data_IF_858269428697
#
_entry.id   IF_858269428697
#
_cell.length_a   1.000
_cell.length_b   1.000
_cell.length_c   1.000
_cell.angle_alpha   90.00
_cell.angle_beta   90.00
_cell.angle_gamma   90.00
#
_symmetry.space_group_name_H-M   'P 1'
#
loop_
_entity.id
_entity.type
_entity.pdbx_description
1 polymer ?
#
# COMPACT_ATOMS: atom_id res chain seq x y z
N UNK A 1 -17.60 -19.92 -11.04
CA UNK A 1 -16.79 -18.69 -10.84
C UNK A 1 -15.48 -19.00 -11.48
N UNK A 2 -15.17 -18.34 -12.75
CA UNK A 2 -14.00 -18.69 -13.35
C UNK A 2 -12.59 -17.79 -12.88
N UNK A 3 -11.76 -18.69 -12.18
CA UNK A 3 -10.68 -17.90 -11.36
C UNK A 3 -9.24 -17.95 -12.49
N UNK A 4 -9.94 -18.06 -13.49
CA UNK A 4 -8.19 -18.04 -14.77
C UNK A 4 -8.23 -16.91 -14.63
N UNK A 5 -6.92 -16.74 -14.64
CA UNK A 5 -5.84 -15.49 -15.07
C UNK A 5 -6.19 -14.62 -16.48
N UNK A 6 -6.22 -13.67 -16.94
CA UNK A 6 -6.29 -13.06 -18.22
C UNK A 6 -5.07 -13.01 -18.69
N UNK A 7 -4.81 -12.85 -20.04
CA UNK A 7 -3.40 -12.47 -20.74
C UNK A 7 -2.56 -11.18 -19.58
N UNK A 8 -3.09 -10.32 -19.36
CA UNK A 8 -2.91 -9.17 -18.92
C UNK A 8 -2.40 -9.24 -17.11
N UNK A 9 -2.86 -9.82 -16.43
CA UNK A 9 -3.15 -10.48 -15.22
C UNK A 9 -1.76 -11.66 -15.04
N UNK A 10 -1.38 -12.85 -16.17
CA UNK A 10 -0.61 -13.50 -16.17
C UNK A 10 0.90 -12.96 -16.53
N UNK A 11 0.92 -11.52 -17.11
CA UNK A 11 1.90 -10.90 -17.59
C UNK A 11 2.25 -10.23 -16.27
N UNK A 12 1.51 -9.99 -15.55
CA UNK A 12 1.85 -8.72 -14.24
C UNK A 12 2.52 -10.31 -13.12
N UNK A 13 1.74 -11.43 -12.89
CA UNK A 13 2.04 -12.43 -12.22
C UNK A 13 3.58 -13.25 -12.59
N UNK A 14 4.08 -13.09 -13.86
CA UNK A 14 5.45 -13.06 -13.95
C UNK A 14 6.26 -12.03 -13.66
N UNK A 15 5.89 -10.82 -14.06
CA UNK A 15 6.99 -10.11 -13.80
C UNK A 15 6.70 -9.64 -11.87
N UNK A 16 5.76 -9.63 -11.31
CA UNK A 16 6.12 -9.72 -10.12
C UNK A 16 6.63 -11.04 -9.25
N UNK A 17 6.32 -12.18 -10.13
CA UNK A 17 7.43 -13.66 -9.51
C UNK A 17 8.88 -13.39 -9.66
N UNK A 18 9.00 -12.81 -10.70
CA UNK A 18 10.66 -12.93 -11.31
C UNK A 18 10.90 -11.36 -10.05
N UNK A 19 10.39 -10.17 -10.62
CA UNK A 19 11.59 -9.73 -9.24
C UNK A 19 11.32 -10.05 -8.27
N UNK A 20 9.98 -10.79 -7.36
CA UNK A 20 10.28 -11.78 -5.71
C UNK A 20 11.31 -12.17 -5.88
N UNK A 21 11.66 -13.58 -7.13
CA UNK A 21 12.63 -14.51 -7.19
C UNK A 21 13.54 -13.86 -7.11
N UNK A 22 14.21 -12.81 -7.85
CA UNK A 22 15.17 -11.95 -8.28
C UNK A 22 16.32 -10.88 -6.93
N UNK A 23 15.28 -10.30 -6.68
CA UNK A 23 15.24 -8.87 -5.80
C UNK A 23 14.72 -9.38 -4.24
N UNK A 24 14.07 -9.70 -4.04
CA UNK A 24 13.65 -10.27 -2.37
C UNK A 24 13.82 -11.59 -1.86
N UNK A 25 13.59 -12.61 -2.12
CA UNK A 25 14.33 -13.63 -1.82
C UNK A 25 15.28 -13.82 -0.92
N UNK A 26 16.44 -13.73 -1.91
CA UNK A 26 17.79 -13.62 -1.46
C UNK A 26 18.11 -12.52 -0.08
N UNK A 27 17.52 -11.97 -0.21
CA UNK A 27 17.76 -10.63 1.14
C UNK A 27 16.85 -10.33 1.96
N UNK A 28 16.06 -11.70 2.29
CA UNK A 28 14.30 -11.75 3.11
C UNK A 28 15.04 -11.87 4.75
N UNK A 29 16.17 -12.72 4.50
CA UNK A 29 16.80 -12.71 5.92
C UNK A 29 17.29 -11.09 6.84
N UNK A 30 18.01 -10.27 5.97
CA UNK A 30 18.49 -9.30 5.91
C UNK A 30 17.57 -8.51 6.60
N UNK A 31 16.76 -8.26 5.43
CA UNK A 31 15.33 -7.30 6.06
C UNK A 31 14.48 -7.94 7.06
N UNK A 32 14.41 -9.11 7.42
CA UNK A 32 13.49 -9.25 8.58
C UNK A 32 14.22 -8.93 10.22
N UNK A 33 15.89 -9.45 9.72
CA UNK A 33 16.59 -9.05 10.87
C UNK A 33 16.74 -7.03 10.91
N UNK A 34 16.92 -6.40 10.12
CA UNK A 34 17.16 -5.29 9.90
C UNK A 34 15.71 -4.59 10.39
N UNK A 35 14.21 -5.01 10.45
CA UNK A 35 13.02 -4.81 10.73
C UNK A 35 12.86 -3.36 9.85
N UNK A 36 13.27 -3.32 8.77
CA UNK A 36 13.33 -1.99 7.78
C UNK A 36 12.82 -2.48 6.52
N UNK A 37 11.90 -2.03 5.88
CA UNK A 37 11.60 -1.92 4.53
C UNK A 37 13.19 -1.18 3.52
N UNK A 38 13.49 -1.78 2.37
CA UNK A 38 14.19 -0.91 1.97
C UNK A 38 13.84 -0.12 0.57
N UNK A 39 14.07 1.19 0.76
CA UNK A 39 13.42 2.23 0.04
C UNK A 39 14.28 2.15 -1.35
N UNK A 40 15.23 1.93 -1.88
CA UNK A 40 15.50 1.25 -3.33
C UNK A 40 14.93 0.26 -3.95
N UNK A 41 14.68 -0.59 -2.72
CA UNK A 41 13.82 -1.79 -3.44
C UNK A 41 12.41 -1.23 -3.82
N UNK A 42 11.44 -0.53 -3.10
CA UNK A 42 10.13 0.00 -3.11
C UNK A 42 10.32 0.78 -4.96
N UNK A 43 11.53 1.55 -4.62
CA UNK A 43 11.24 2.44 -5.70
C UNK A 43 11.50 1.63 -7.07
N UNK A 44 12.48 0.61 -6.62
CA UNK A 44 12.57 -0.48 -8.13
C UNK A 44 11.45 -0.85 -8.47
N UNK A 45 10.15 -1.76 -7.11
CA UNK A 45 8.37 -2.44 -7.36
C UNK A 45 8.29 -1.42 -8.05
N UNK A 46 8.02 0.29 -7.76
CA UNK A 46 7.38 1.53 -8.46
C UNK A 46 7.20 1.17 -10.05
N UNK A 47 9.07 1.63 -10.22
CA UNK A 47 9.38 1.77 -11.82
C UNK A 47 8.80 0.37 -12.27
N UNK A 48 8.68 -0.55 -12.05
CA UNK A 48 7.89 -1.86 -12.86
C UNK A 48 6.49 -1.69 -12.73
N UNK A 49 5.89 -1.12 -11.83
CA UNK A 49 4.17 -0.85 -12.09
C UNK A 49 3.64 -1.83 -10.77
N UNK A 50 4.23 -2.51 -10.00
CA UNK A 50 4.39 -3.29 -9.03
C UNK A 50 3.60 -2.56 -7.70
N UNK A 51 3.82 -1.56 -7.57
CA UNK A 51 2.61 -0.79 -6.70
C UNK A 51 1.69 0.02 -7.10
N UNK A 52 0.63 -0.01 -6.79
CA UNK A 52 -0.54 1.28 -7.00
C UNK A 52 -0.76 0.74 -8.39
N UNK A 53 -0.90 -0.49 -9.04
CA UNK A 53 -1.57 -0.90 -9.96
C UNK A 53 -2.64 -0.18 -10.13
N UNK A 54 -3.54 -0.57 -9.32
CA UNK A 54 -5.21 -0.12 -9.60
C UNK A 54 -5.52 1.51 -8.69
N UNK A 55 -4.27 2.43 -8.83
CA UNK A 55 -4.59 3.78 -8.94
C UNK A 55 -4.89 4.00 -9.81
N UNK A 56 -5.90 5.27 -10.33
CA UNK A 56 -5.77 5.54 -11.69
C UNK A 56 -4.84 6.02 -11.95
N UNK A 57 -4.83 6.37 -13.51
CA UNK A 57 -3.68 6.05 -14.47
C UNK A 57 -3.40 8.15 -14.09
N UNK A 58 -4.40 8.56 -14.32
CA UNK A 58 -3.87 10.68 -13.47
C UNK A 58 -3.40 10.47 -12.42
N UNK A 59 -3.15 9.74 -11.58
CA UNK A 59 -2.58 9.86 -10.53
C UNK A 59 -1.05 8.81 -10.60
N UNK A 60 -0.52 8.13 -11.93
CA UNK A 60 0.43 7.51 -12.06
C UNK A 60 0.18 6.11 -11.72
N UNK A 61 -0.68 5.39 -11.24
CA UNK A 61 -1.19 4.01 -11.42
C UNK A 61 -1.59 3.40 -12.78
N UNK A 62 -1.83 2.25 -12.95
CA UNK A 62 -2.13 1.86 -14.30
C UNK A 62 -3.90 1.42 -14.71
N UNK A 63 -4.54 2.12 -13.60
CA UNK A 63 -6.31 1.78 -13.76
C UNK A 63 -6.66 0.49 -13.49
N UNK A 64 -5.82 -0.44 -12.92
CA UNK A 64 -6.56 -2.24 -13.72
C UNK A 64 -7.02 -2.33 -12.02
N UNK A 65 -7.76 -3.45 -12.31
CA UNK A 65 -8.63 -4.42 -11.27
C UNK A 65 -8.16 -4.58 -10.00
N UNK A 66 -8.64 -4.57 -8.90
CA UNK A 66 -8.18 -5.20 -7.57
C UNK A 66 -8.00 -6.65 -7.43
N UNK A 67 -8.64 -7.74 -8.84
CA UNK A 67 -8.18 -8.81 -8.75
C UNK A 67 -6.57 -8.99 -9.53
N UNK A 68 -5.99 -8.04 -10.22
CA UNK A 68 -4.69 -7.58 -10.49
C UNK A 68 -3.55 -7.12 -9.75
N UNK A 69 -4.11 -5.64 -8.52
CA UNK A 69 -3.14 -5.75 -7.60
C UNK A 69 -3.64 -7.06 -6.59
N UNK A 70 -4.43 -8.01 -6.60
CA UNK A 70 -4.42 -8.83 -6.04
C UNK A 70 -3.25 -10.08 -5.72
N UNK A 71 -3.03 -10.17 -7.51
CA UNK A 71 -2.19 -10.98 -7.95
C UNK A 71 -0.86 -11.06 -8.14
N UNK A 72 -0.44 -9.68 -8.13
CA UNK A 72 0.89 -8.73 -7.60
C UNK A 72 0.91 -9.43 -6.29
N UNK A 73 0.10 -9.25 -5.11
CA UNK A 73 0.64 -8.78 -3.74
C UNK A 73 0.93 -10.77 -3.21
N UNK A 74 0.54 -11.46 -4.06
CA UNK A 74 0.35 -12.81 -3.74
C UNK A 74 1.76 -13.54 -3.98
N UNK A 75 2.39 -12.84 -5.44
CA UNK A 75 3.63 -13.04 -5.83
C UNK A 75 4.55 -12.39 -4.91
N UNK A 76 4.47 -10.89 -4.89
CA UNK A 76 5.35 -10.27 -3.64
C UNK A 76 5.77 -11.60 -2.06
N UNK A 77 4.40 -11.68 -2.10
CA UNK A 77 4.04 -12.38 -0.43
C UNK A 77 4.76 -13.44 -0.29
N UNK A 78 5.11 -13.94 -1.23
CA UNK A 78 5.63 -15.44 -1.61
C UNK A 78 7.52 -15.67 -1.25
N UNK A 79 7.91 -14.16 -1.49
CA UNK A 79 9.19 -14.31 -1.29
C UNK A 79 9.58 -13.14 -0.06
N UNK A 80 8.62 -12.52 0.29
CA UNK A 80 8.69 -11.01 1.24
C UNK A 80 7.36 -10.75 1.31
N UNK A 81 6.76 -11.34 2.70
CA UNK A 81 5.53 -11.15 3.20
C UNK A 81 5.17 -9.69 3.28
N UNK A 82 6.58 -8.80 4.06
CA UNK A 82 6.78 -7.66 4.50
C UNK A 82 6.52 -6.57 3.52
N UNK A 83 6.86 -7.15 2.15
CA UNK A 83 7.48 -6.09 1.13
C UNK A 83 6.39 -6.28 0.31
N UNK A 84 5.34 -7.03 0.25
CA UNK A 84 3.89 -7.18 -0.20
C UNK A 84 2.69 -6.11 0.88
N UNK A 85 2.72 -5.44 2.05
CA UNK A 85 2.05 -4.89 2.83
C UNK A 85 2.28 -3.27 1.75
N UNK A 86 3.20 -3.21 1.08
CA UNK A 86 3.32 -1.66 0.49
C UNK A 86 2.50 -1.46 -0.57
N UNK A 87 2.19 -2.76 -1.53
CA UNK A 87 1.28 -2.83 -2.79
C UNK A 87 -0.06 -3.01 -2.01
N UNK A 88 -0.05 -3.81 -0.70
CA UNK A 88 -1.59 -3.62 -0.43
C UNK A 88 -1.94 -2.50 0.14
N UNK A 89 -0.77 -1.53 1.02
CA UNK A 89 -1.00 -0.32 1.37
C UNK A 89 -1.68 0.04 0.35
N UNK A 90 -1.30 0.41 -0.46
CA UNK A 90 -0.84 1.28 -1.63
C UNK A 90 -2.33 1.26 -2.33
N UNK A 91 -2.60 0.07 -2.64
CA UNK A 91 -4.20 -0.39 -3.75
C UNK A 91 -5.06 0.15 -2.28
N UNK A 92 -5.07 0.14 -1.30
CA UNK A 92 -6.53 0.10 -0.12
C UNK A 92 -6.11 1.65 0.14
N UNK A 93 -5.17 2.19 0.83
CA UNK A 93 -5.16 3.77 1.27
C UNK A 93 -5.05 4.56 0.09
N UNK A 94 -4.11 4.18 -1.67
CA UNK A 94 -4.24 5.01 -2.68
C UNK A 94 -5.56 5.03 -3.46
N UNK A 95 -6.59 3.87 -3.18
CA UNK A 95 -8.16 4.31 -3.40
C UNK A 95 -8.85 4.65 -2.88
N UNK A 96 -8.85 4.96 -1.29
CA UNK A 96 -8.95 5.81 -0.67
C UNK A 96 -8.73 6.86 -0.45
N UNK A 97 -7.70 7.54 -1.23
CA UNK A 97 -7.55 8.85 -1.09
C UNK A 97 -7.94 9.47 -2.74
N UNK A 98 -7.68 8.83 -4.04
CA UNK A 98 -8.44 9.01 -4.74
C UNK A 98 -9.76 9.13 -4.75
N UNK A 99 -10.28 8.27 -4.43
CA UNK A 99 -11.83 8.82 -4.34
C UNK A 99 -12.91 9.95 -3.04
N UNK A 100 -11.88 10.49 -2.31
CA UNK A 100 -12.23 10.94 -1.23
C UNK A 100 -11.74 11.68 -0.84
N UNK A 101 -10.07 12.54 -1.18
CA UNK A 101 -9.25 13.63 -0.99
C UNK A 101 -9.51 14.43 -1.72
N UNK A 102 -9.21 15.73 -1.63
CA UNK A 102 -9.12 16.88 -2.81
C UNK A 102 -8.43 16.67 -3.36
N UNK A 103 -8.23 17.04 -4.64
CA UNK A 103 -7.47 16.82 -6.14
C UNK A 103 -6.05 17.10 -5.86
N UNK A 104 -6.05 17.93 -4.99
CA UNK A 104 -4.61 18.53 -4.30
C UNK A 104 -3.99 17.69 -3.49
N UNK A 105 -4.36 16.94 -2.24
CA UNK A 105 -3.80 16.10 -1.68
C UNK A 105 -3.79 14.65 -2.86
N UNK A 106 -4.95 14.14 -3.52
CA UNK A 106 -4.25 12.97 -4.31
C UNK A 106 -3.24 13.55 -5.33
N UNK A 107 -2.87 14.55 -5.58
CA UNK A 107 -1.96 14.78 -6.72
C UNK A 107 -0.56 15.66 -6.08
N UNK A 108 -1.02 15.33 -4.90
CA UNK A 108 0.51 15.21 -4.05
C UNK A 108 1.18 13.93 -3.60
N UNK A 109 0.22 13.13 -3.35
CA UNK A 109 0.73 11.68 -2.77
C UNK A 109 0.45 10.96 -3.80
N UNK A 110 -0.33 10.93 -4.09
CA UNK A 110 -0.58 9.08 -5.09
C UNK A 110 0.50 8.84 -5.65
N UNK A 111 1.04 10.00 -6.91
CA UNK A 111 2.25 9.79 -7.88
C UNK A 111 3.53 9.17 -7.23
N UNK A 112 3.58 9.47 -5.91
CA UNK A 112 5.02 9.53 -4.90
C UNK A 112 4.96 8.02 -4.56
N UNK A 113 3.36 7.65 -4.31
CA UNK A 113 2.99 5.76 -3.77
C UNK A 113 3.30 5.13 -4.93
N UNK A 114 2.48 5.44 -5.85
CA UNK A 114 3.04 4.56 -7.12
C UNK A 114 4.38 4.18 -8.12
N UNK A 115 5.20 5.32 -7.57
CA UNK A 115 6.52 5.23 -7.78
C UNK A 115 7.37 4.53 -6.66
N UNK A 116 6.83 4.43 -5.67
CA UNK A 116 7.51 3.51 -4.17
C UNK A 116 8.43 4.83 -3.45
N UNK A 117 8.21 5.80 -3.45
CA UNK A 117 8.93 6.59 -2.89
C UNK A 117 8.16 6.98 -1.37
N UNK A 118 6.79 6.86 -1.78
CA UNK A 118 6.00 7.04 -0.27
C UNK A 118 4.95 5.88 -0.12
N UNK A 119 5.55 5.64 1.05
CA UNK A 119 4.53 4.25 2.07
C UNK A 119 3.36 5.45 2.73
N UNK A 120 1.80 4.96 2.52
CA UNK A 120 0.94 4.97 3.14
C UNK A 120 0.90 3.81 3.96
N UNK A 121 0.29 4.49 5.42
CA UNK A 121 -0.26 3.89 6.30
C UNK A 121 -1.42 3.96 6.60
N UNK A 122 -2.42 3.01 7.35
CA UNK A 122 -4.07 2.68 7.67
C UNK A 122 -3.14 3.14 9.52
N UNK A 123 -4.07 3.90 10.26
CA UNK A 123 -4.26 4.27 11.70
C UNK A 123 -6.20 3.37 11.78
N UNK A 124 -6.44 2.26 11.75
CA UNK A 124 -8.04 2.00 12.21
C UNK A 124 -8.26 1.66 13.37
N UNK A 125 -7.68 0.63 14.08
CA UNK A 125 -8.03 -0.07 14.81
C UNK A 125 -7.32 0.73 16.38
N UNK A 126 -8.42 0.58 17.27
CA UNK A 126 -8.18 1.33 18.64
C UNK A 126 -8.12 0.51 19.54
N UNK A 127 -7.13 0.80 20.75
CA UNK A 127 -7.13 -0.59 22.11
C UNK A 127 -8.47 -1.05 22.46
N UNK A 128 -9.79 -0.45 22.37
CA UNK A 128 -11.06 -0.91 22.50
C UNK A 128 -11.61 -1.68 21.70
N UNK A 129 -11.20 -2.11 20.52
CA UNK A 129 -12.13 -2.86 19.83
C UNK A 129 -11.29 -2.94 18.06
N UNK A 130 -11.16 -3.83 17.27
CA UNK A 130 -10.72 -4.16 16.42
C UNK A 130 -12.23 -4.30 15.18
N UNK A 131 -12.88 -5.39 15.16
CA UNK A 131 -13.61 -5.38 14.33
C UNK A 131 -15.01 -4.45 14.19
N UNK A 132 -15.41 -3.60 15.42
CA UNK A 132 -16.04 -2.43 15.35
C UNK A 132 -15.71 -1.42 15.17
N UNK A 133 -15.43 -1.52 13.56
CA UNK A 133 -14.68 -0.23 13.04
C UNK A 133 -16.01 1.21 13.12
N UNK A 134 -17.19 0.52 13.58
CA UNK A 134 -18.13 2.01 13.54
C UNK A 134 -18.51 2.74 14.97
N UNK A 135 -17.39 2.17 15.87
CA UNK A 135 -17.13 2.59 17.45
C UNK A 135 -16.31 3.33 17.46
N UNK A 136 -15.55 4.18 16.53
CA UNK A 136 -14.64 4.38 16.64
C UNK A 136 -14.39 5.77 17.98
N UNK A 137 -13.33 5.95 18.93
CA UNK A 137 -13.45 6.94 19.77
C UNK A 137 -12.65 8.35 19.69
N UNK A 138 -11.57 8.21 18.95
CA UNK A 138 -10.61 8.83 17.92
C UNK A 138 -11.66 9.71 17.58
N UNK A 139 -11.45 11.38 18.49
CA UNK A 139 -12.04 12.34 17.35
C UNK A 139 -11.25 13.58 16.74
N UNK A 140 -12.34 13.63 16.03
CA UNK A 140 -11.42 15.16 15.13
C UNK A 140 -11.67 16.26 15.26
N UNK A 141 -11.60 17.12 16.32
CA UNK A 141 -12.54 18.51 16.44
C UNK A 141 -11.92 19.34 15.26
N UNK A 142 -12.99 20.69 15.60
CA UNK A 142 -12.07 21.68 14.06
C UNK A 142 -12.20 23.00 14.95
N UNK A 143 -11.32 23.35 15.70
CA UNK A 143 -10.45 24.82 16.24
C UNK A 143 -10.41 25.63 14.96
N UNK A 144 -11.38 26.14 14.84
CA UNK A 144 -10.84 27.47 13.75
C UNK A 144 -10.46 26.75 12.22
N UNK A 145 -9.56 27.07 11.73
CA UNK A 145 -9.12 26.72 10.38
C UNK A 145 -8.30 25.50 10.25
N UNK A 146 -8.26 24.60 11.22
CA UNK A 146 -7.47 23.44 11.33
C UNK A 146 -8.14 22.11 11.92
N UNK A 147 -7.84 21.19 12.76
CA UNK A 147 -8.33 19.97 13.16
C UNK A 147 -7.16 19.65 14.14
N UNK A 148 -8.30 18.86 15.50
CA UNK A 148 -7.15 18.58 16.83
C UNK A 148 -7.46 17.08 16.88
N UNK A 149 -6.66 16.53 16.27
CA UNK A 149 -6.67 14.89 16.79
C UNK A 149 -6.95 14.45 18.10
N UNK A 150 -7.88 14.23 18.55
CA UNK A 150 -7.89 13.60 19.94
C UNK A 150 -7.74 12.15 19.96
N UNK A 151 -6.94 11.17 20.61
CA UNK A 151 -7.45 9.49 20.50
C UNK A 151 -5.73 8.91 20.77
N UNK A 152 -6.45 7.33 20.48
CA UNK A 152 -5.04 6.76 20.18
C UNK A 152 -5.22 5.22 19.09
N UNK A 153 -4.60 5.41 18.26
CA UNK A 153 -4.60 4.28 16.81
C UNK A 153 -3.67 3.09 17.39
N UNK A 154 -3.82 1.78 17.33
CA UNK A 154 -2.69 0.83 17.62
C UNK A 154 -3.02 -0.08 16.30
N UNK A 155 -1.88 -0.99 16.59
CA UNK A 155 -1.42 -2.40 15.57
C UNK A 155 -1.68 -1.55 13.93
N UNK A 156 -1.01 -0.80 14.04
CA UNK A 156 -1.05 -0.41 12.78
C UNK A 156 0.29 -0.76 11.75
N UNK A 157 0.37 -1.32 10.54
CA UNK A 157 1.36 -1.35 9.54
C UNK A 157 1.87 -0.91 9.57
N UNK A 158 3.39 -0.68 9.47
CA UNK A 158 4.49 -0.13 8.81
C UNK A 158 4.72 1.06 9.44
N UNK A 159 3.97 1.87 10.76
CA UNK A 159 3.81 2.67 11.95
C UNK A 159 4.91 3.71 12.60
N UNK A 160 5.95 2.89 11.93
CA UNK A 160 7.56 3.77 12.19
C UNK A 160 7.88 3.97 10.76
N UNK A 161 7.21 3.63 9.84
CA UNK A 161 8.12 4.02 8.27
C UNK A 161 7.59 4.21 7.39
N UNK A 162 5.83 4.75 7.57
CA UNK A 162 4.96 5.32 6.52
C UNK A 162 5.74 7.07 6.61
N UNK A 163 5.42 7.40 5.02
CA UNK A 163 5.37 8.80 5.08
C UNK A 163 4.01 9.80 5.62
N UNK A 164 2.68 8.80 5.35
CA UNK A 164 1.36 9.56 5.57
C UNK A 164 0.12 8.46 6.11
#
# INVERSE_FOLDING_TARGET
MDTSLNEQQEAFREAAQRFAAEKLAPHYQKRATEHRLDRAMLAEMGSLGLIGVDIPEAYGGLGESSGTAGVIIEQIAYADFNASYVQLLASLMGGMVAQHATPDVANEWLPKVTRGETILGLGLTEPRGGPDASNLILRAERPGNGYRLNGEKTSMSCADQCDA
#
